data_IF_234845316949
#
_entry.id   IF_234845316949
#
_cell.length_a   1.000
_cell.length_b   1.000
_cell.length_c   1.000
_cell.angle_alpha   90.00
_cell.angle_beta   90.00
_cell.angle_gamma   90.00
#
_symmetry.space_group_name_H-M   'P 1'
#
loop_
_entity.id
_entity.type
_entity.pdbx_description
1 polymer ?
#
# COMPACT_ATOMS: atom_id res chain seq x y z
N UNK A 1 13.76 -30.88 -27.98
CA UNK A 1 14.29 -31.03 -26.71
C UNK A 1 13.08 -30.07 -26.22
N UNK A 2 12.42 -29.80 -25.48
CA UNK A 2 11.82 -28.46 -24.08
C UNK A 2 12.73 -28.10 -22.93
N UNK A 3 12.27 -26.31 -22.83
CA UNK A 3 13.38 -25.94 -21.82
C UNK A 3 12.34 -25.09 -20.80
N UNK A 4 12.14 -25.21 -19.52
CA UNK A 4 12.19 -23.84 -18.82
C UNK A 4 13.31 -23.34 -17.78
N UNK A 5 12.88 -22.30 -17.80
CA UNK A 5 13.72 -21.14 -16.96
C UNK A 5 12.68 -20.93 -15.96
N UNK A 6 12.66 -21.39 -14.41
CA UNK A 6 11.41 -20.82 -13.47
C UNK A 6 12.14 -19.91 -12.67
N UNK A 7 11.61 -18.98 -12.39
CA UNK A 7 12.04 -17.52 -11.38
C UNK A 7 11.10 -17.43 -10.20
N UNK A 8 11.39 -18.20 -9.12
CA UNK A 8 10.51 -17.45 -7.53
C UNK A 8 11.43 -15.74 -7.28
N UNK A 9 10.23 -15.36 -7.69
CA UNK A 9 10.13 -14.08 -7.67
C UNK A 9 10.40 -12.95 -6.40
N UNK A 10 11.64 -12.24 -5.63
CA UNK A 10 10.96 -11.94 -4.31
C UNK A 10 11.81 -10.25 -4.31
N UNK A 11 11.44 -9.27 -3.29
CA UNK A 11 11.83 -8.18 -3.63
C UNK A 11 13.67 -8.19 -4.14
N UNK A 12 14.05 -7.48 -5.12
CA UNK A 12 14.95 -6.99 -5.61
C UNK A 12 15.68 -8.61 -6.12
N UNK A 13 15.45 -9.82 -5.95
CA UNK A 13 15.78 -10.86 -6.40
C UNK A 13 15.25 -11.94 -6.83
N UNK A 14 16.00 -12.83 -7.55
CA UNK A 14 14.76 -14.04 -7.94
C UNK A 14 15.81 -15.14 -7.42
N UNK A 15 15.32 -16.38 -7.19
CA UNK A 15 15.38 -17.95 -7.38
C UNK A 15 15.30 -18.76 -8.97
N UNK A 16 16.62 -18.62 -9.21
CA UNK A 16 16.19 -18.98 -10.55
C UNK A 16 17.32 -20.34 -10.69
N UNK A 17 16.37 -21.45 -11.90
CA UNK A 17 15.90 -22.87 -12.16
C UNK A 17 16.16 -23.33 -13.33
N UNK A 18 16.74 -23.76 -14.55
CA UNK A 18 16.87 -24.22 -15.61
C UNK A 18 17.06 -25.79 -15.60
N UNK A 19 15.86 -26.24 -16.38
CA UNK A 19 15.22 -27.53 -16.51
C UNK A 19 15.16 -27.89 -17.56
N UNK A 20 15.61 -29.51 -18.46
CA UNK A 20 14.82 -29.48 -19.80
C UNK A 20 13.20 -30.62 -19.40
N UNK A 21 12.56 -31.25 -20.65
CA UNK A 21 11.67 -31.77 -20.14
C UNK A 21 12.00 -33.09 -19.82
N UNK A 22 13.18 -33.46 -20.25
CA UNK A 22 13.75 -34.87 -19.77
C UNK A 22 14.02 -35.47 -18.48
N UNK A 23 14.14 -34.11 -17.57
CA UNK A 23 14.37 -34.13 -16.22
C UNK A 23 15.65 -33.61 -15.86
N UNK A 24 16.30 -32.96 -17.28
CA UNK A 24 17.89 -32.44 -16.79
C UNK A 24 17.74 -31.06 -16.15
N UNK A 25 18.74 -31.17 -14.89
CA UNK A 25 18.67 -29.66 -14.67
C UNK A 25 20.44 -29.04 -14.94
N UNK A 26 19.97 -27.66 -16.15
CA UNK A 26 21.08 -27.36 -16.44
C UNK A 26 21.48 -25.89 -15.65
N UNK A 27 21.00 -25.51 -14.49
CA UNK A 27 21.60 -24.61 -13.69
C UNK A 27 20.49 -25.06 -12.47
N UNK A 28 21.19 -25.49 -11.69
CA UNK A 28 20.95 -25.51 -10.13
C UNK A 28 19.95 -24.43 -9.17
N UNK A 29 19.26 -24.27 -8.57
CA UNK A 29 18.34 -23.15 -7.98
C UNK A 29 19.79 -22.24 -7.64
N UNK A 30 19.53 -21.57 -8.27
CA UNK A 30 20.74 -19.88 -7.83
C UNK A 30 20.33 -18.45 -7.62
N UNK A 31 20.78 -17.95 -6.56
CA UNK A 31 20.11 -16.80 -6.92
C UNK A 31 20.53 -15.33 -7.72
N UNK A 32 20.01 -14.70 -8.25
CA UNK A 32 20.28 -13.47 -9.07
C UNK A 32 19.51 -12.10 -8.37
N UNK A 33 20.34 -11.23 -8.27
CA UNK A 33 19.56 -9.94 -8.22
C UNK A 33 18.89 -9.23 -9.29
N UNK A 34 18.43 -8.79 -9.31
CA UNK A 34 17.33 -7.68 -10.56
C UNK A 34 18.17 -6.69 -10.94
N UNK A 35 19.42 -6.66 -11.25
CA UNK A 35 20.03 -6.16 -11.90
C UNK A 35 20.56 -6.26 -13.62
N UNK A 36 21.40 -4.98 -14.05
CA UNK A 36 21.80 -5.69 -15.57
C UNK A 36 22.21 -6.20 -15.62
N UNK A 37 23.47 -6.41 -14.88
CA UNK A 37 24.83 -7.29 -14.70
C UNK A 37 24.22 -9.07 -14.69
N UNK A 38 23.47 -9.03 -13.78
CA UNK A 38 22.44 -10.38 -13.27
C UNK A 38 21.55 -10.48 -14.19
N UNK A 39 21.05 -9.92 -15.10
CA UNK A 39 20.05 -10.42 -16.14
C UNK A 39 20.76 -10.38 -17.27
N UNK A 40 22.17 -9.69 -17.80
CA UNK A 40 22.80 -10.38 -19.00
C UNK A 40 23.72 -11.23 -18.55
N UNK A 41 24.08 -12.05 -17.30
CA UNK A 41 24.88 -13.36 -16.94
C UNK A 41 23.55 -14.45 -17.54
N UNK A 42 22.67 -14.34 -16.91
CA UNK A 42 21.59 -15.65 -16.57
C UNK A 42 21.34 -15.60 -18.87
N UNK A 43 21.32 -14.62 -19.41
CA UNK A 43 21.02 -14.28 -20.90
C UNK A 43 22.25 -14.60 -22.08
N UNK A 44 23.55 -14.47 -21.41
CA UNK A 44 24.54 -14.64 -21.41
C UNK A 44 24.76 -16.74 -21.63
N UNK A 45 24.35 -17.20 -20.20
CA UNK A 45 24.24 -18.33 -20.08
C UNK A 45 23.46 -19.18 -20.83
N UNK A 46 22.32 -18.80 -21.67
CA UNK A 46 21.04 -19.20 -21.85
C UNK A 46 21.47 -19.16 -23.46
N UNK A 47 21.77 -17.85 -23.95
CA UNK A 47 22.91 -18.18 -25.09
C UNK A 47 24.18 -19.04 -24.97
N UNK A 48 24.75 -19.37 -24.74
CA UNK A 48 25.71 -20.36 -24.80
C UNK A 48 25.42 -21.62 -25.06
N UNK A 49 24.17 -22.13 -24.24
CA UNK A 49 23.16 -23.17 -24.63
C UNK A 49 22.50 -23.27 -25.91
N UNK A 50 22.43 -22.69 -26.56
CA UNK A 50 21.69 -22.06 -28.03
C UNK A 50 20.43 -22.82 -27.70
N UNK A 51 19.37 -22.82 -26.92
CA UNK A 51 18.60 -23.28 -26.39
C UNK A 51 17.06 -22.31 -26.31
N UNK A 52 17.66 -21.04 -26.88
CA UNK A 52 16.66 -19.75 -26.60
C UNK A 52 14.92 -20.29 -27.24
N UNK A 53 15.04 -20.70 -28.31
CA UNK A 53 14.00 -20.86 -29.33
C UNK A 53 12.97 -21.84 -28.58
N UNK A 54 13.58 -22.67 -27.44
CA UNK A 54 12.53 -23.70 -27.04
C UNK A 54 12.69 -23.92 -25.75
N UNK A 55 12.76 -22.44 -25.57
CA UNK A 55 12.81 -22.28 -23.62
C UNK A 55 11.64 -21.30 -23.53
N UNK A 56 11.14 -21.69 -22.18
CA UNK A 56 9.88 -21.10 -21.87
C UNK A 56 10.40 -20.49 -20.40
N UNK A 57 10.37 -19.07 -20.00
CA UNK A 57 10.32 -18.52 -18.75
C UNK A 57 9.11 -18.27 -17.58
N UNK A 58 9.06 -18.80 -16.62
CA UNK A 58 7.55 -19.02 -16.13
C UNK A 58 7.95 -18.19 -14.66
N UNK A 59 7.06 -17.44 -14.30
CA UNK A 59 7.44 -16.69 -13.23
C UNK A 59 5.99 -16.17 -12.25
N UNK A 60 6.39 -16.70 -11.12
CA UNK A 60 4.83 -15.99 -10.18
C UNK A 60 4.29 -14.58 -10.29
N UNK A 61 3.33 -14.13 -10.28
CA UNK A 61 3.16 -12.76 -10.28
C UNK A 61 3.02 -12.37 -8.92
N UNK A 62 4.83 -11.82 -8.14
CA UNK A 62 4.36 -11.44 -7.00
C UNK A 62 4.56 -9.80 -6.88
N UNK A 63 3.71 -9.28 -6.61
CA UNK A 63 3.45 -7.80 -6.28
C UNK A 63 3.73 -7.45 -7.71
N UNK A 64 4.72 -6.14 -7.15
CA UNK A 64 5.07 -5.64 -7.90
C UNK A 64 6.85 -5.89 -8.65
N UNK A 65 7.29 -6.84 -7.91
CA UNK A 65 8.55 -7.09 -7.97
C UNK A 65 8.89 -8.14 -9.25
N UNK A 66 8.06 -8.90 -10.13
CA UNK A 66 7.96 -9.99 -11.16
C UNK A 66 8.07 -8.49 -12.36
N UNK A 67 7.94 -7.39 -12.32
CA UNK A 67 7.92 -6.49 -13.55
C UNK A 67 9.11 -6.40 -14.27
N UNK A 68 10.29 -6.03 -13.47
CA UNK A 68 11.53 -6.22 -13.78
C UNK A 68 12.45 -7.43 -14.58
N UNK A 69 12.14 -8.65 -14.18
CA UNK A 69 12.31 -9.59 -14.90
C UNK A 69 11.33 -10.07 -16.17
N UNK A 70 10.38 -10.02 -16.07
CA UNK A 70 9.46 -10.27 -16.54
C UNK A 70 9.85 -9.29 -17.97
N UNK A 71 9.65 -7.38 -17.75
CA UNK A 71 10.03 -7.16 -18.79
C UNK A 71 11.65 -7.52 -19.52
N UNK A 72 12.64 -7.37 -18.75
CA UNK A 72 14.11 -8.24 -19.15
C UNK A 72 13.95 -8.95 -20.10
N UNK A 73 13.54 -10.17 -20.00
CA UNK A 73 12.90 -11.61 -20.97
C UNK A 73 12.10 -10.96 -22.04
N UNK A 74 11.29 -10.22 -21.88
CA UNK A 74 10.28 -9.66 -22.98
C UNK A 74 11.33 -9.45 -23.95
N UNK A 75 11.34 -7.84 -23.81
CA UNK A 75 12.48 -6.98 -24.35
C UNK A 75 13.81 -7.92 -25.01
N UNK A 76 14.13 -9.18 -24.78
CA UNK A 76 15.70 -10.07 -25.53
C UNK A 76 14.28 -10.89 -25.51
N UNK A 77 13.25 -11.23 -26.38
CA UNK A 77 12.50 -12.01 -27.05
C UNK A 77 12.46 -13.02 -26.50
N UNK A 78 12.19 -13.57 -25.42
CA UNK A 78 11.88 -14.90 -24.72
C UNK A 78 10.09 -14.86 -24.53
N UNK A 79 10.06 -16.53 -24.76
CA UNK A 79 8.59 -16.50 -24.10
C UNK A 79 8.49 -16.82 -22.88
N UNK A 80 7.66 -15.78 -22.23
CA UNK A 80 7.62 -15.63 -21.00
C UNK A 80 6.08 -16.03 -20.37
N UNK A 81 6.27 -16.73 -19.36
CA UNK A 81 4.42 -17.09 -18.60
C UNK A 81 4.57 -16.63 -17.62
N UNK A 82 3.80 -15.68 -17.04
CA UNK A 82 3.31 -15.14 -15.48
C UNK A 82 2.20 -15.13 -15.44
N UNK A 83 2.14 -15.84 -14.27
CA UNK A 83 0.77 -16.61 -13.79
C UNK A 83 0.36 -16.67 -12.35
N UNK A 84 -0.56 -16.67 -11.97
CA UNK A 84 -1.29 -16.02 -10.49
C UNK A 84 -0.61 -16.88 -9.42
N UNK A 85 -0.44 -16.57 -8.25
CA UNK A 85 0.01 -17.08 -7.03
C UNK A 85 -1.61 -17.59 -6.33
N UNK A 86 -2.37 -17.44 -7.18
CA UNK A 86 -3.39 -18.88 -6.39
C UNK A 86 -3.54 -20.10 -7.28
N UNK A 87 -2.62 -20.06 -8.61
CA UNK A 87 -2.71 -21.28 -8.86
C UNK A 87 -1.34 -22.24 -8.18
N UNK A 88 -0.63 -21.56 -7.77
CA UNK A 88 0.74 -22.66 -7.11
C UNK A 88 -0.01 -22.89 -5.57
N UNK A 89 -0.90 -21.78 -5.20
CA UNK A 89 -1.29 -22.43 -3.67
C UNK A 89 -2.10 -23.55 -3.68
N UNK A 90 -2.92 -23.61 -4.67
CA UNK A 90 -3.74 -24.88 -4.44
C UNK A 90 -3.66 -26.18 -4.49
N UNK A 91 -2.05 -25.87 -5.16
CA UNK A 91 -1.76 -27.37 -5.75
C UNK A 91 -0.20 -27.67 -4.54
N UNK A 92 0.39 -26.75 -3.95
CA UNK A 92 1.07 -27.16 -2.76
C UNK A 92 0.57 -27.58 -1.49
N UNK A 93 -0.79 -27.16 -1.15
CA UNK A 93 -1.65 -27.36 0.27
C UNK A 93 -1.28 -29.29 0.73
N UNK A 94 -0.64 -29.76 -0.09
CA UNK A 94 -0.15 -31.36 0.02
C UNK A 94 1.67 -31.77 0.72
N UNK A 95 2.19 -30.71 0.58
CA UNK A 95 3.77 -31.43 1.52
C UNK A 95 4.30 -30.40 2.34
N UNK A 96 4.51 -31.13 3.48
CA UNK A 96 5.57 -30.45 4.58
C UNK A 96 6.42 -28.94 4.50
N UNK A 97 6.29 -28.68 5.82
CA UNK A 97 6.85 -27.81 6.43
C UNK A 97 8.47 -26.73 6.09
N UNK A 98 8.85 -27.05 5.66
CA UNK A 98 10.32 -26.14 5.43
C UNK A 98 10.55 -25.56 3.81
N UNK A 99 9.90 -23.91 3.77
CA UNK A 99 9.98 -23.44 2.99
C UNK A 99 11.39 -22.87 2.51
N UNK A 100 11.99 -23.08 1.57
CA UNK A 100 12.84 -22.46 1.38
C UNK A 100 12.65 -22.30 0.06
N UNK A 101 13.53 -21.01 -0.49
CA UNK A 101 13.77 -20.20 -2.07
C UNK A 101 13.86 -21.52 -2.41
N UNK A 102 15.18 -22.25 -2.66
CA UNK A 102 15.37 -22.91 -3.36
C UNK A 102 14.02 -24.33 -3.76
N UNK A 103 13.58 -24.71 -2.68
CA UNK A 103 12.34 -25.41 -3.08
C UNK A 103 11.10 -25.06 -3.58
N UNK A 104 10.62 -23.66 -3.65
CA UNK A 104 10.02 -23.33 -4.12
C UNK A 104 9.89 -23.26 -5.48
N UNK A 105 11.68 -22.43 -5.98
CA UNK A 105 11.78 -22.91 -7.76
C UNK A 105 11.62 -23.90 -7.88
N UNK A 106 12.40 -25.13 -7.54
CA UNK A 106 12.45 -26.33 -7.68
C UNK A 106 11.08 -26.95 -8.21
N UNK A 107 9.81 -26.34 -7.06
CA UNK A 107 8.14 -26.80 -7.43
C UNK A 107 7.36 -26.04 -8.19
N UNK A 108 7.98 -25.25 -8.57
CA UNK A 108 7.62 -24.08 -9.55
C UNK A 108 7.64 -24.90 -11.33
N UNK A 109 9.18 -25.22 -11.11
CA UNK A 109 9.82 -25.84 -12.40
C UNK A 109 9.15 -27.57 -12.60
N UNK A 110 8.50 -28.23 -11.38
CA UNK A 110 7.82 -29.28 -11.98
C UNK A 110 6.49 -29.22 -12.03
N UNK A 111 5.63 -28.03 -11.36
CA UNK A 111 4.49 -27.37 -11.39
C UNK A 111 4.25 -27.20 -13.57
N UNK A 112 5.26 -27.04 -13.60
CA UNK A 112 5.08 -26.40 -15.24
C UNK A 112 5.24 -27.99 -15.92
N UNK A 113 6.46 -28.79 -15.87
CA UNK A 113 6.42 -30.00 -16.45
C UNK A 113 5.01 -31.13 -16.09
N UNK A 114 4.16 -30.95 -15.07
CA UNK A 114 3.05 -31.39 -14.99
C UNK A 114 1.80 -30.91 -15.56
N UNK A 115 1.73 -29.58 -16.63
CA UNK A 115 0.77 -29.00 -17.02
C UNK A 115 -0.06 -28.18 -16.35
N UNK A 116 0.51 -27.97 -14.89
CA UNK A 116 -0.36 -27.34 -14.29
C UNK A 116 -0.69 -25.71 -14.08
N UNK A 117 0.62 -25.59 -14.94
CA UNK A 117 0.57 -23.36 -15.11
C UNK A 117 -0.22 -23.53 -16.47
N UNK A 118 -1.24 -22.75 -16.59
CA UNK A 118 -1.58 -22.60 -17.53
C UNK A 118 -0.66 -21.39 -18.95
N UNK A 119 -0.85 -21.94 -20.27
CA UNK A 119 -0.16 -21.43 -21.19
C UNK A 119 -0.83 -20.21 -21.66
N UNK A 120 -1.06 -19.36 -20.79
CA UNK A 120 -1.63 -17.90 -20.80
C UNK A 120 -0.91 -16.76 -19.88
N UNK A 121 -0.16 -16.14 -20.71
CA UNK A 121 -0.18 -14.64 -19.74
C UNK A 121 -1.05 -14.66 -18.72
N UNK A 122 -0.98 -14.00 -17.51
CA UNK A 122 -1.67 -13.80 -16.76
C UNK A 122 -2.19 -11.73 -17.28
N UNK A 123 -2.87 -12.11 -17.88
CA UNK A 123 -2.51 -9.91 -18.40
C UNK A 123 -3.37 -9.56 -17.19
N UNK A 124 -2.75 -9.38 -16.39
CA UNK A 124 -3.93 -8.16 -15.35
C UNK A 124 -4.25 -7.38 -16.42
N UNK A 125 -5.84 -7.09 -16.62
CA UNK A 125 -6.58 -6.20 -17.10
C UNK A 125 -5.75 -4.84 -16.40
N UNK A 126 -5.17 -4.42 -17.46
CA UNK A 126 -4.83 -2.50 -16.62
C UNK A 126 -5.36 -1.90 -16.22
N UNK A 127 -6.97 -1.88 -16.06
CA UNK A 127 -8.13 -1.13 -15.72
C UNK A 127 -8.12 -2.12 -14.26
N UNK A 128 -8.00 -3.06 -14.11
CA UNK A 128 -8.27 -3.92 -12.39
C UNK A 128 -7.10 -3.46 -11.41
N UNK A 129 -5.51 -3.75 -12.25
CA UNK A 129 -4.35 -3.23 -11.56
C UNK A 129 -4.58 -1.61 -11.39
N UNK A 130 -5.15 -0.85 -11.95
CA UNK A 130 -5.11 0.60 -11.65
C UNK A 130 -6.27 1.01 -10.69
N UNK A 131 -7.22 0.08 -10.46
CA UNK A 131 -8.60 0.34 -9.22
C UNK A 131 -8.02 -0.54 -8.59
N UNK A 132 -7.47 -1.35 -8.42
CA UNK A 132 -6.68 -1.99 -7.05
C UNK A 132 -5.46 -0.92 -6.42
N UNK A 133 -5.26 -0.47 -7.18
CA UNK A 133 -3.91 0.11 -6.38
C UNK A 133 -4.69 1.80 -6.34
N UNK A 134 -5.51 1.88 -6.57
CA UNK A 134 -6.51 3.71 -6.52
C UNK A 134 -7.42 3.01 -4.91
N UNK A 135 -8.57 2.20 -5.02
CA UNK A 135 -8.96 1.27 -4.27
C UNK A 135 -7.87 1.35 -2.53
N UNK A 136 -6.37 0.58 -3.01
CA UNK A 136 -5.46 0.48 -1.51
C UNK A 136 -5.63 1.98 -1.19
N UNK A 137 -5.20 3.00 -1.67
CA UNK A 137 -4.90 4.34 -1.79
C UNK A 137 -5.25 4.64 -0.92
N UNK A 138 -7.09 4.75 -1.27
CA UNK A 138 -8.22 5.28 -0.83
C UNK A 138 -8.26 4.54 0.77
N UNK A 139 -8.31 3.34 1.39
CA UNK A 139 -8.21 2.52 2.30
C UNK A 139 -6.94 3.28 3.08
N UNK A 140 -6.24 3.22 2.38
CA UNK A 140 -4.94 3.76 3.21
C UNK A 140 -5.37 5.40 3.69
N UNK A 141 -5.65 6.44 3.15
CA UNK A 141 -6.07 7.50 3.37
C UNK A 141 -6.70 8.03 4.29
N UNK A 142 -8.13 7.05 4.11
CA UNK A 142 -9.13 6.87 4.96
C UNK A 142 -8.46 6.10 6.32
N UNK A 143 -8.05 5.41 6.49
CA UNK A 143 -7.20 4.92 7.58
C UNK A 143 -6.04 5.83 8.04
N UNK A 144 -5.70 7.37 7.47
CA UNK A 144 -4.91 7.89 7.50
C UNK A 144 -5.75 9.17 8.52
N UNK A 145 -6.73 9.47 7.72
CA UNK A 145 -7.32 10.24 8.39
C UNK A 145 -8.01 9.64 9.38
N UNK A 146 -8.44 8.67 9.64
CA UNK A 146 -9.44 8.47 11.11
C UNK A 146 -8.26 8.39 11.92
N UNK A 147 -7.11 8.15 11.87
CA UNK A 147 -6.02 8.24 13.18
C UNK A 147 -5.30 9.77 13.24
N UNK A 148 -5.73 10.61 12.86
CA UNK A 148 -5.66 12.03 12.61
C UNK A 148 -7.03 12.72 13.58
N UNK A 149 -7.74 12.23 13.05
CA UNK A 149 -8.98 12.45 13.51
C UNK A 149 -9.21 11.88 15.21
N UNK A 150 -8.59 10.97 15.35
CA UNK A 150 -8.69 10.72 17.05
C UNK A 150 -7.53 11.24 17.58
N UNK A 151 -6.39 11.62 16.86
CA UNK A 151 -4.99 12.07 17.29
C UNK A 151 -5.34 13.49 18.21
N UNK A 152 -6.19 14.28 17.13
CA UNK A 152 -7.13 15.59 16.81
C UNK A 152 -8.36 15.71 18.21
N UNK A 153 -8.86 14.76 18.23
CA UNK A 153 -10.11 14.77 19.94
C UNK A 153 -9.12 14.49 20.82
N UNK A 154 -7.86 13.66 20.82
CA UNK A 154 -7.41 13.08 22.39
C UNK A 154 -6.72 14.67 22.66
N UNK A 155 -6.12 15.30 22.03
CA UNK A 155 -5.93 16.74 21.65
C UNK A 155 -6.47 18.01 22.61
N UNK A 156 -7.78 17.75 21.97
CA UNK A 156 -9.28 18.39 21.90
C UNK A 156 -9.39 18.46 23.68
N UNK A 157 -9.67 17.15 23.93
CA UNK A 157 -9.86 16.86 25.21
C UNK A 157 -9.20 17.12 26.33
N UNK A 158 -7.53 17.38 26.13
CA UNK A 158 -6.86 17.80 26.99
C UNK A 158 -6.67 19.19 26.92
N UNK A 159 -6.91 19.72 26.20
CA UNK A 159 -7.44 21.97 26.00
C UNK A 159 -8.45 21.76 26.20
N UNK A 160 -10.02 21.66 25.84
CA UNK A 160 -10.90 21.97 25.94
C UNK A 160 -11.75 20.95 25.61
N UNK A 161 -11.98 20.31 26.86
CA UNK A 161 -12.71 18.63 27.10
C UNK A 161 -14.29 18.70 26.29
N UNK A 162 -14.95 20.00 26.36
CA UNK A 162 -16.51 20.56 26.12
C UNK A 162 -16.40 21.09 24.55
N UNK A 163 -15.62 21.33 24.08
CA UNK A 163 -15.17 22.04 22.49
C UNK A 163 -16.46 21.09 21.87
N UNK A 164 -16.53 19.51 21.71
CA UNK A 164 -17.11 18.97 20.76
C UNK A 164 -18.24 19.02 20.85
N UNK A 165 -19.11 19.35 22.03
CA UNK A 165 -20.14 19.93 22.46
C UNK A 165 -20.91 20.99 21.93
N UNK A 166 -20.43 21.84 21.89
CA UNK A 166 -20.04 23.29 20.89
C UNK A 166 -20.86 22.96 19.61
N UNK A 167 -19.89 22.08 18.51
CA UNK A 167 -20.00 21.55 17.35
C UNK A 167 -20.74 20.00 16.93
N UNK A 168 -22.08 20.20 17.44
CA UNK A 168 -23.05 19.54 16.73
C UNK A 168 -22.26 18.09 15.26
N UNK A 169 -23.15 17.10 15.42
CA UNK A 169 -22.44 16.20 14.18
C UNK A 169 -21.67 15.77 13.31
N UNK A 170 -20.39 16.25 14.11
CA UNK A 170 -19.02 16.56 13.64
C UNK A 170 -18.11 17.61 13.38
N UNK A 171 -19.26 18.64 13.48
CA UNK A 171 -18.41 20.05 12.75
C UNK A 171 -17.28 20.43 13.49
N UNK A 172 -16.84 19.49 14.54
CA UNK A 172 -15.47 20.03 15.10
C UNK A 172 -14.09 19.87 13.87
N UNK A 173 -14.53 19.30 12.98
CA UNK A 173 -13.52 18.97 11.21
C UNK A 173 -14.19 20.02 10.34
N UNK A 174 -15.34 20.93 10.53
CA UNK A 174 -15.41 21.69 9.59
C UNK A 174 -14.50 22.92 9.78
N UNK A 175 -14.19 23.91 8.39
CA UNK A 175 -12.70 24.61 8.60
C UNK A 175 -13.00 26.12 9.64
N UNK A 176 -14.63 25.68 9.95
CA UNK A 176 -14.44 27.36 11.14
C UNK A 176 -14.07 26.79 12.91
N UNK A 177 -14.63 25.46 12.74
CA UNK A 177 -14.27 24.94 13.77
C UNK A 177 -12.61 24.36 14.31
N UNK A 178 -12.01 24.13 12.78
CA UNK A 178 -10.24 24.64 13.09
C UNK A 178 -10.06 25.38 13.33
N UNK A 179 -10.08 26.76 12.15
CA UNK A 179 -9.54 27.80 12.57
C UNK A 179 -9.87 27.97 13.80
N UNK A 180 -10.47 28.13 14.44
CA UNK A 180 -11.35 29.11 15.83
C UNK A 180 -10.27 27.98 16.88
N UNK A 181 -9.93 26.97 16.89
CA UNK A 181 -9.46 25.78 17.61
C UNK A 181 -7.92 26.46 17.48
N UNK A 182 -7.09 26.79 16.25
CA UNK A 182 -5.54 26.82 15.92
C UNK A 182 -5.73 28.25 16.14
N UNK A 183 -6.55 28.98 16.35
CA UNK A 183 -6.25 30.85 17.33
C UNK A 183 -6.25 30.77 18.95
N UNK A 184 -7.63 29.68 18.98
CA UNK A 184 -7.68 29.87 20.48
C UNK A 184 -7.83 28.39 21.02
N UNK A 185 -6.47 27.62 21.02
CA UNK A 185 -6.01 26.29 21.51
C UNK A 185 -6.90 26.00 23.09
N UNK A 186 -7.21 26.57 23.76
CA UNK A 186 -7.17 25.97 25.22
C UNK A 186 -8.78 27.22 25.71
N UNK A 187 -9.02 26.37 26.94
CA UNK A 187 -10.28 26.84 27.38
C UNK A 187 -9.95 28.33 27.61
N UNK A 188 -9.29 28.09 28.86
CA UNK A 188 -8.81 29.18 29.29
C UNK A 188 -8.33 30.55 28.58
N UNK A 189 -7.59 30.39 27.74
CA UNK A 189 -7.66 31.52 26.62
C UNK A 189 -9.00 31.94 26.08
N UNK A 190 -9.76 31.12 25.63
CA UNK A 190 -11.38 31.91 25.30
C UNK A 190 -12.03 32.20 26.14
N UNK A 191 -11.96 32.16 27.45
CA UNK A 191 -12.73 32.43 28.73
C UNK A 191 -12.39 33.95 29.21
N UNK A 192 -10.93 34.10 28.65
CA UNK A 192 -10.76 35.36 29.00
C UNK A 192 -10.55 36.41 27.42
N UNK A 193 -11.19 36.01 26.53
CA UNK A 193 -11.20 36.86 25.17
C UNK A 193 -13.14 37.11 24.97
N UNK A 194 -12.96 38.38 24.56
CA UNK A 194 -14.17 39.04 24.14
C UNK A 194 -15.57 38.46 23.22
N UNK A 195 -16.50 38.15 23.18
CA UNK A 195 -17.33 37.11 22.50
C UNK A 195 -17.56 38.04 21.16
N UNK A 196 -17.50 39.14 20.75
CA UNK A 196 -17.13 39.56 19.63
C UNK A 196 -15.90 39.36 18.82
N UNK A 197 -14.58 39.16 19.62
CA UNK A 197 -13.45 38.47 18.92
C UNK A 197 -13.56 37.40 18.48
N UNK A 198 -14.25 36.33 19.78
CA UNK A 198 -14.76 34.89 19.11
C UNK A 198 -15.15 34.91 17.95
N UNK A 199 -16.51 35.50 17.94
CA UNK A 199 -17.36 35.89 16.56
C UNK A 199 -16.84 36.57 15.30
N UNK A 200 -16.10 37.20 15.59
CA UNK A 200 -15.26 37.75 14.50
C UNK A 200 -14.05 36.62 13.50
N UNK A 201 -13.67 36.08 14.47
CA UNK A 201 -12.83 34.74 14.19
C UNK A 201 -13.96 33.61 13.37
N UNK A 202 -14.73 33.65 13.96
CA UNK A 202 -15.89 32.26 13.21
C UNK A 202 -16.07 32.64 11.99
N UNK A 203 -16.60 33.81 11.77
CA UNK A 203 -17.24 34.91 10.47
C UNK A 203 -16.20 34.96 9.37
N UNK A 204 -14.71 35.07 9.68
CA UNK A 204 -14.20 35.23 8.60
C UNK A 204 -13.72 34.30 7.53
N UNK A 205 -14.15 32.76 8.11
CA UNK A 205 -14.49 31.68 7.33
C UNK A 205 -15.36 31.05 6.41
N UNK A 206 -16.38 32.15 7.04
CA UNK A 206 -18.02 31.44 6.32
C UNK A 206 -18.82 32.66 6.06
N UNK A 207 -19.84 32.82 4.97
CA UNK A 207 -20.55 33.83 4.49
C UNK A 207 -21.77 34.09 5.67
N UNK A 208 -21.70 33.68 6.92
CA UNK A 208 -22.75 33.59 7.38
C UNK A 208 -22.97 34.81 8.42
N UNK A 209 -24.29 35.68 8.78
CA UNK A 209 -24.30 36.45 9.63
C UNK A 209 -24.13 36.57 11.17
N UNK A 210 -23.06 37.71 11.01
CA UNK A 210 -22.53 38.06 12.60
C UNK A 210 -23.12 37.83 13.71
N UNK A 211 -24.75 37.85 13.79
CA UNK A 211 -25.22 37.45 14.48
C UNK A 211 -25.36 35.62 15.37
N UNK A 212 -25.36 35.21 14.00
CA UNK A 212 -25.39 33.53 14.29
C UNK A 212 -24.32 33.10 14.89
N UNK A 213 -22.76 33.83 14.61
CA UNK A 213 -21.50 33.89 15.50
C UNK A 213 -21.08 34.29 16.89
N UNK A 214 -22.07 35.66 16.73
CA UNK A 214 -22.33 35.36 18.44
C UNK A 214 -22.95 34.93 19.69
N UNK A 215 -24.51 33.96 19.08
CA UNK A 215 -24.92 33.19 19.57
C UNK A 215 -23.73 31.70 19.37
N UNK A 216 -23.45 31.42 19.06
CA UNK A 216 -22.09 30.35 19.11
C UNK A 216 -20.88 30.66 19.80
N UNK A 217 -20.17 31.93 19.67
CA UNK A 217 -19.62 32.52 20.70
C UNK A 217 -19.84 32.46 22.10
N UNK A 218 -21.07 32.98 22.29
CA UNK A 218 -21.33 33.00 23.93
C UNK A 218 -21.50 31.31 24.50
N UNK A 219 -22.15 30.66 23.60
CA UNK A 219 -22.07 29.16 24.40
C UNK A 219 -20.88 28.90 24.28
N UNK A 220 -19.64 28.61 23.09
CA UNK A 220 -18.51 28.19 23.75
C UNK A 220 -17.68 28.86 25.08
N UNK A 221 -18.10 30.11 25.21
CA UNK A 221 -17.12 30.57 26.23
C UNK A 221 -18.18 30.41 27.07
N UNK A 222 -19.03 30.01 27.15
CA UNK A 222 -20.16 29.12 28.58
C UNK A 222 -19.13 28.03 29.24
N UNK A 223 -19.13 27.17 28.18
CA UNK A 223 -18.26 26.15 28.11
C UNK A 223 -16.67 26.28 28.41
N UNK A 224 -15.74 27.12 27.88
CA UNK A 224 -15.27 27.76 28.60
C UNK A 224 -14.90 27.65 29.83
N UNK A 225 -15.83 28.72 30.52
CA UNK A 225 -15.64 29.26 31.56
C UNK A 225 -15.77 27.90 32.81
N UNK A 226 -16.66 26.99 32.55
CA UNK A 226 -16.89 26.13 33.07
C UNK A 226 -16.05 24.63 32.80
N UNK A 227 -15.34 24.78 32.09
CA UNK A 227 -14.16 23.72 31.83
C UNK A 227 -12.93 23.64 32.50
N UNK A 228 -12.62 22.35 32.68
CA UNK A 228 -11.49 21.92 33.50
C UNK A 228 -10.29 21.41 32.42
N UNK A 229 -9.06 21.68 31.65
CA UNK A 229 -8.67 21.36 30.98
C UNK A 229 -7.69 20.39 31.52
N UNK A 230 -7.22 18.87 31.08
CA UNK A 230 -5.98 18.40 30.97
C UNK A 230 -4.73 18.40 31.83
N UNK A 231 -4.80 20.17 30.50
CA UNK A 231 -3.13 20.34 30.82
C UNK A 231 -3.53 22.01 30.96
N UNK A 232 -2.29 22.43 31.07
CA UNK A 232 -2.04 23.84 31.73
C UNK A 232 -2.33 24.66 29.95
N UNK A 233 -2.76 26.13 30.02
CA UNK A 233 -2.26 27.01 28.86
C UNK A 233 -0.65 26.97 28.22
N UNK A 234 0.25 27.03 29.17
CA UNK A 234 1.64 27.28 28.45
C UNK A 234 1.83 25.95 27.64
#
# INVERSE_FOLDING_TARGET
MKYVLALDVAKGKSMVMLSSDVGEVLLEPTEYTHNKSDFERIDSYISKLNIKDNLTVIMEATSIYHKAPERFFKENNYHVIVFNPLIGKEITNTIRKTKTDKQDCIKLTNLFWKGSIPDRNYTEDEIYTKLNELSRQYYHLDEGLTRHKNRYKELLHLCFPEFELCFKDGKIYDLTALNFIKEFPHAYIIKDKRVDALAYNMANTNDRHLNYYKRKANIIKEYAINSYPGVNEN
#
